data_IF_118095772482
#
_entry.id   IF_118095772482
#
_cell.length_a   1.000
_cell.length_b   1.000
_cell.length_c   1.000
_cell.angle_alpha   90.00
_cell.angle_beta   90.00
_cell.angle_gamma   90.00
#
_symmetry.space_group_name_H-M   'P 1'
#
loop_
_entity.id
_entity.type
_entity.pdbx_description
1 polymer ?
#
# COMPACT_ATOMS: atom_id res chain seq x y z
N UNK A 1 -6.25 33.59 8.60
CA UNK A 1 -4.98 33.75 8.86
C UNK A 1 -5.01 33.35 10.56
N UNK A 2 -4.93 31.74 11.18
CA UNK A 2 -4.66 31.73 12.21
C UNK A 2 -2.95 32.72 12.61
N UNK A 3 -2.97 33.50 13.70
CA UNK A 3 -2.17 34.57 14.03
C UNK A 3 -0.80 33.38 14.58
N UNK A 4 0.11 33.68 14.47
CA UNK A 4 1.33 33.07 14.81
C UNK A 4 1.78 32.60 16.26
N UNK A 5 0.85 31.40 16.54
CA UNK A 5 1.02 30.77 18.06
C UNK A 5 2.63 30.26 17.47
N UNK A 6 3.53 30.41 18.65
CA UNK A 6 4.53 29.66 18.83
C UNK A 6 4.56 28.01 18.85
N UNK A 7 4.50 26.59 18.32
CA UNK A 7 5.16 25.41 18.51
C UNK A 7 5.29 25.38 19.74
N UNK A 8 4.81 24.45 21.20
CA UNK A 8 5.22 23.88 21.82
C UNK A 8 6.76 22.80 21.57
N UNK A 9 6.52 22.34 20.40
CA UNK A 9 8.30 22.00 20.38
C UNK A 9 7.82 21.18 18.99
N UNK A 10 8.69 20.65 18.46
CA UNK A 10 8.58 19.62 17.10
C UNK A 10 8.99 18.20 17.63
N UNK A 11 7.58 17.52 16.61
CA UNK A 11 7.14 16.07 16.58
C UNK A 11 7.94 15.82 15.31
N UNK A 12 8.70 14.01 15.38
CA UNK A 12 9.17 13.79 14.07
C UNK A 12 8.28 12.22 14.29
N UNK A 13 7.20 12.10 13.47
CA UNK A 13 6.56 11.47 13.30
C UNK A 13 6.99 10.47 12.08
N UNK A 14 7.83 9.48 12.08
CA UNK A 14 8.90 8.64 10.89
C UNK A 14 7.44 7.29 10.59
N UNK A 15 7.24 7.79 9.36
CA UNK A 15 6.68 6.55 8.91
C UNK A 15 7.25 5.25 8.38
N UNK A 16 6.88 4.32 9.24
CA UNK A 16 7.53 2.52 9.25
C UNK A 16 6.87 1.73 8.65
N UNK A 17 7.05 1.49 7.26
CA UNK A 17 5.88 -0.21 6.17
C UNK A 17 7.00 -1.10 6.80
N UNK A 18 8.02 -1.15 7.59
CA UNK A 18 8.77 -2.56 7.39
C UNK A 18 9.64 -3.14 6.00
N UNK A 19 9.89 -2.55 5.11
CA UNK A 19 10.33 -2.08 4.17
C UNK A 19 11.86 -1.20 4.43
N UNK A 20 12.87 -1.72 3.34
CA UNK A 20 14.13 -1.21 3.93
C UNK A 20 14.38 0.32 3.61
N UNK A 21 13.39 1.17 3.13
CA UNK A 21 13.94 2.63 3.05
C UNK A 21 13.32 2.97 3.95
N UNK A 22 12.03 2.67 4.41
CA UNK A 22 11.49 3.10 6.17
C UNK A 22 12.68 2.51 7.49
N UNK A 23 13.45 1.48 6.92
CA UNK A 23 14.23 1.28 8.23
C UNK A 23 15.35 2.18 8.73
N UNK A 24 15.60 2.64 6.93
CA UNK A 24 16.97 3.09 7.40
C UNK A 24 16.37 4.80 7.65
N UNK A 25 15.28 5.01 7.62
CA UNK A 25 14.58 6.12 7.93
C UNK A 25 14.64 6.51 9.12
N UNK A 26 14.03 5.29 9.95
CA UNK A 26 13.99 5.34 11.27
C UNK A 26 14.98 5.51 11.77
N UNK A 27 16.44 4.73 11.69
CA UNK A 27 17.42 4.44 12.23
C UNK A 27 18.18 6.10 12.11
N UNK A 28 18.31 6.88 11.01
CA UNK A 28 18.37 8.38 11.19
C UNK A 28 17.75 9.25 11.59
N UNK A 29 16.25 8.98 12.16
CA UNK A 29 15.90 9.66 12.88
C UNK A 29 16.31 9.69 14.23
N UNK A 30 16.53 8.68 14.75
CA UNK A 30 16.73 8.33 15.95
C UNK A 30 18.65 8.52 16.47
N UNK A 31 19.57 8.68 15.24
CA UNK A 31 20.36 9.27 15.13
C UNK A 31 20.73 10.99 15.55
N UNK A 32 19.63 11.70 14.48
CA UNK A 32 19.37 13.12 14.36
C UNK A 32 18.69 13.66 15.66
N UNK A 33 17.84 12.92 16.57
CA UNK A 33 17.05 13.25 17.30
C UNK A 33 16.87 12.56 18.68
N UNK A 34 16.41 13.40 19.85
CA UNK A 34 15.98 12.51 20.82
C UNK A 34 15.15 11.63 20.49
N UNK A 35 14.86 10.47 21.21
CA UNK A 35 13.84 9.50 20.81
C UNK A 35 12.53 9.48 21.57
N UNK A 36 12.49 10.59 22.09
CA UNK A 36 11.46 10.98 22.94
C UNK A 36 10.60 11.81 22.02
N UNK A 37 11.04 12.92 20.93
CA UNK A 37 10.88 13.35 20.17
C UNK A 37 10.34 13.01 19.23
N UNK A 38 10.69 11.68 19.02
CA UNK A 38 10.03 10.41 17.62
C UNK A 38 9.13 9.69 17.99
N UNK A 39 8.27 9.88 17.26
CA UNK A 39 7.08 8.95 17.16
C UNK A 39 6.98 8.40 15.80
N UNK A 40 7.41 6.47 15.94
CA UNK A 40 7.15 5.93 14.74
C UNK A 40 5.92 5.36 14.96
N UNK A 41 5.45 5.59 13.45
CA UNK A 41 3.71 4.73 12.98
C UNK A 41 3.49 3.91 12.07
N UNK A 42 3.03 2.96 11.75
CA UNK A 42 3.13 1.48 11.07
C UNK A 42 1.22 1.60 10.25
N UNK A 43 1.05 2.63 9.12
CA UNK A 43 0.00 2.36 8.92
C UNK A 43 -0.48 0.53 8.31
N UNK A 44 -1.54 -0.35 9.15
CA UNK A 44 -1.98 -1.10 8.76
C UNK A 44 -2.51 -1.01 7.72
N UNK A 45 -2.61 -1.73 6.34
CA UNK A 45 -3.55 -1.75 5.44
C UNK A 45 -4.19 -3.27 5.49
N UNK A 46 -3.52 -4.02 6.18
CA UNK A 46 -4.70 -5.20 6.15
C UNK A 46 -4.35 -6.26 4.87
N UNK A 47 -3.28 -5.99 4.02
CA UNK A 47 -2.82 -6.78 3.03
C UNK A 47 -1.71 -6.79 3.06
N UNK A 48 -0.91 -6.73 4.48
CA UNK A 48 0.53 -7.12 4.42
C UNK A 48 1.01 -8.45 4.74
N UNK A 49 2.37 -9.10 4.44
CA UNK A 49 2.49 -10.18 5.17
C UNK A 49 2.70 -10.21 5.75
N UNK A 50 2.76 -11.60 6.94
CA UNK A 50 2.76 -11.95 8.31
C UNK A 50 4.32 -11.84 8.30
N UNK A 51 4.92 -11.74 7.89
CA UNK A 51 7.02 -11.31 8.57
C UNK A 51 6.95 -9.97 8.17
N UNK A 52 5.98 -9.35 7.44
CA UNK A 52 6.33 -7.70 7.44
C UNK A 52 5.52 -7.71 8.96
N UNK A 53 4.55 -7.82 9.30
CA UNK A 53 4.25 -7.70 11.01
C UNK A 53 5.12 -7.71 11.56
N UNK A 54 5.87 -8.96 11.66
CA UNK A 54 6.25 -9.85 12.97
C UNK A 54 7.89 -8.51 12.57
N UNK A 55 8.34 -8.20 11.59
CA UNK A 55 9.26 -7.26 11.16
C UNK A 55 8.95 -6.02 11.87
N UNK A 56 7.92 -5.41 11.47
CA UNK A 56 7.68 -4.37 12.04
C UNK A 56 6.97 -4.08 13.12
N UNK A 57 6.93 -4.96 14.06
CA UNK A 57 5.81 -4.53 15.14
C UNK A 57 6.62 -5.09 15.83
N UNK A 58 7.70 -6.14 15.90
CA UNK A 58 8.15 -7.17 16.73
C UNK A 58 9.84 -6.97 16.89
N UNK A 59 10.12 -7.60 15.61
CA UNK A 59 11.55 -7.19 15.62
C UNK A 59 12.16 -5.87 15.22
N UNK A 60 12.01 -4.82 14.75
CA UNK A 60 12.34 -3.41 14.45
C UNK A 60 12.19 -2.46 16.59
N UNK A 61 10.98 -2.68 16.50
CA UNK A 61 10.71 -2.16 18.18
C UNK A 61 11.66 -3.10 19.30
N UNK A 62 12.17 -4.36 19.41
CA UNK A 62 13.05 -4.45 19.79
C UNK A 62 14.49 -4.37 19.85
N UNK A 63 15.06 -4.24 18.35
CA UNK A 63 16.07 -3.81 17.71
C UNK A 63 16.33 -2.63 18.27
N UNK A 64 15.39 -1.47 17.75
CA UNK A 64 15.54 -0.07 17.91
C UNK A 64 15.42 0.46 19.23
N UNK A 65 15.39 -0.12 19.71
CA UNK A 65 14.76 -0.22 21.04
C UNK A 65 13.22 1.12 21.48
N UNK A 66 12.63 0.86 20.59
CA UNK A 66 11.19 1.82 19.93
C UNK A 66 10.07 1.30 20.30
N UNK A 67 8.92 2.18 19.92
CA UNK A 67 7.89 1.81 20.22
C UNK A 67 7.39 2.25 18.81
N UNK A 68 6.08 1.28 17.90
CA UNK A 68 5.28 1.60 16.87
C UNK A 68 4.11 1.90 17.66
N UNK A 69 3.61 2.97 16.71
CA UNK A 69 2.05 3.21 16.84
C UNK A 69 1.35 2.29 15.83
N UNK A 70 0.51 1.83 15.64
CA UNK A 70 -0.57 1.20 14.76
C UNK A 70 -1.80 2.26 14.15
N UNK A 71 -1.85 2.70 13.26
CA UNK A 71 -2.57 3.60 12.46
C UNK A 71 -3.64 2.39 11.41
N UNK A 72 -5.05 2.45 11.69
CA UNK A 72 -5.53 1.81 10.63
C UNK A 72 -6.53 2.80 10.14
N UNK A 73 -7.46 2.55 8.58
CA UNK A 73 -8.49 2.87 8.33
C UNK A 73 -9.64 2.63 8.71
N UNK A 74 -10.74 3.30 8.77
CA UNK A 74 -12.39 2.49 9.13
C UNK A 74 -12.93 2.91 8.03
N UNK A 75 -14.10 2.38 7.45
CA UNK A 75 -14.63 2.46 6.44
C UNK A 75 -16.26 2.12 6.65
N UNK A 76 -16.43 2.76 8.24
CA UNK A 76 -17.90 2.22 8.81
C UNK A 76 -18.94 3.87 7.42
N UNK A 77 -18.24 4.82 7.50
CA UNK A 77 -19.43 6.01 7.13
C UNK A 77 -19.81 5.62 5.84
N UNK A 78 -18.75 5.24 4.42
CA UNK A 78 -18.64 4.74 3.39
C UNK A 78 -19.84 3.29 3.54
N UNK A 79 -19.53 2.41 3.90
CA UNK A 79 -20.31 1.51 4.28
C UNK A 79 -21.79 1.50 4.39
N UNK A 80 -22.16 2.56 5.56
CA UNK A 80 -23.43 3.16 5.89
C UNK A 80 -23.96 3.62 4.38
N UNK A 81 -22.86 4.58 3.91
CA UNK A 81 -23.62 5.41 3.32
C UNK A 81 -23.68 4.74 1.67
N UNK A 82 -22.82 3.95 1.41
CA UNK A 82 -23.34 2.74 0.21
C UNK A 82 -24.14 1.96 0.20
N UNK A 83 -24.57 1.52 1.41
CA UNK A 83 -25.81 0.56 1.94
C UNK A 83 -26.53 1.46 1.91
N UNK A 84 -27.50 2.80 1.75
CA UNK A 84 -28.57 3.49 2.10
C UNK A 84 -28.95 3.62 0.63
N UNK A 85 -27.86 3.91 -0.57
CA UNK A 85 -27.85 4.16 -1.48
C UNK A 85 -28.08 2.88 -2.25
N UNK A 86 -27.72 1.71 -2.08
CA UNK A 86 -27.94 0.62 -2.29
C UNK A 86 -29.58 0.12 -2.13
N UNK A 87 -29.74 0.48 -1.16
CA UNK A 87 -31.26 0.41 -0.61
C UNK A 87 -32.69 0.89 -1.45
N UNK A 88 -31.92 2.18 -1.50
CA UNK A 88 -32.85 3.03 -2.35
C UNK A 88 -32.91 2.48 -3.89
N UNK A 89 -31.82 1.77 -4.60
CA UNK A 89 -31.53 1.45 -5.70
C UNK A 89 -32.32 0.00 -5.99
N UNK A 90 -32.91 -0.57 -4.67
CA UNK A 90 -33.58 -1.80 -4.58
C UNK A 90 -35.11 -1.51 -4.10
N UNK A 91 -35.49 -0.59 -3.80
CA UNK A 91 -36.82 -0.09 -3.34
C UNK A 91 -36.92 0.80 -5.13
N UNK A 92 -36.61 0.41 -6.37
CA UNK A 92 -36.51 0.98 -7.19
C UNK A 92 -36.39 2.37 -7.61
N UNK A 93 -35.73 3.39 -6.88
CA UNK A 93 -35.68 4.58 -7.05
C UNK A 93 -34.31 4.57 -8.19
N UNK A 94 -34.65 5.46 -9.51
CA UNK A 94 -33.20 5.67 -10.26
C UNK A 94 -32.11 6.09 -9.90
N UNK A 95 -30.82 5.56 -10.71
CA UNK A 95 -29.81 5.86 -10.40
C UNK A 95 -29.34 7.52 -10.32
N UNK A 96 -29.75 8.62 -10.96
CA UNK A 96 -30.03 9.72 -11.11
C UNK A 96 -30.33 10.50 -9.70
N UNK A 97 -31.55 10.14 -9.40
CA UNK A 97 -32.00 10.34 -7.99
C UNK A 97 -31.14 10.27 -6.51
N UNK A 98 -30.16 9.04 -6.50
CA UNK A 98 -28.97 8.65 -5.61
C UNK A 98 -27.88 9.64 -5.67
N UNK A 99 -27.21 9.44 -7.33
CA UNK A 99 -26.70 9.52 -7.38
C UNK A 99 -26.00 11.31 -7.95
N UNK A 100 -27.33 11.77 -8.06
CA UNK A 100 -27.71 13.17 -8.87
C UNK A 100 -26.82 12.85 -10.92
N UNK A 101 -25.77 13.81 -11.03
CA UNK A 101 -25.61 14.12 -12.31
C UNK A 101 -24.36 12.90 -12.52
N UNK A 102 -24.24 12.02 -11.94
CA UNK A 102 -23.13 11.39 -11.67
C UNK A 102 -23.64 10.02 -12.70
N UNK A 103 -22.96 9.88 -14.31
CA UNK A 103 -23.33 8.85 -15.15
C UNK A 103 -21.96 7.81 -14.96
N UNK A 104 -22.39 6.54 -14.40
CA UNK A 104 -21.74 5.12 -14.76
C UNK A 104 -21.57 4.37 -16.09
N UNK A 105 -20.59 3.94 -16.06
CA UNK A 105 -20.44 2.45 -17.61
C UNK A 105 -21.51 1.79 -17.12
N UNK A 106 -21.47 1.26 -15.98
CA UNK A 106 -22.41 0.07 -15.72
C UNK A 106 -23.62 0.23 -14.61
N UNK A 107 -24.63 0.11 -14.72
CA UNK A 107 -25.39 0.52 -13.86
C UNK A 107 -26.26 -0.49 -12.70
N UNK A 108 -26.63 -0.44 -11.82
CA UNK A 108 -27.16 -1.52 -11.17
C UNK A 108 -28.56 -1.86 -11.38
N UNK A 109 -29.51 -2.59 -11.07
CA UNK A 109 -30.52 -3.26 -11.83
C UNK A 109 -30.97 -3.16 -10.11
N UNK A 110 -32.69 -3.02 -9.71
CA UNK A 110 -33.00 -3.41 -8.20
C UNK A 110 -32.83 -4.72 -7.73
N UNK A 111 -32.59 -5.71 -8.59
CA UNK A 111 -32.49 -7.01 -8.12
C UNK A 111 -30.96 -7.28 -7.56
N UNK A 112 -29.89 -6.33 -8.62
CA UNK A 112 -28.28 -6.68 -8.47
C UNK A 112 -27.96 -5.74 -7.54
N UNK A 113 -28.75 -4.70 -7.24
CA UNK A 113 -28.40 -3.65 -5.60
C UNK A 113 -29.12 -4.28 -4.53
N UNK A 114 -30.16 -5.43 -4.63
CA UNK A 114 -30.82 -6.03 -3.81
C UNK A 114 -29.63 -6.73 -2.54
N UNK A 115 -29.27 -7.89 -3.78
CA UNK A 115 -28.50 -9.08 -3.73
C UNK A 115 -26.76 -8.11 -2.98
N UNK A 116 -26.26 -7.03 -4.01
CA UNK A 116 -25.23 -6.24 -3.16
C UNK A 116 -25.43 -6.16 -1.77
N UNK A 117 -26.68 -5.22 -1.73
CA UNK A 117 -27.44 -4.92 0.29
C UNK A 117 -27.05 -5.85 0.88
N UNK A 118 -27.25 -7.45 0.95
CA UNK A 118 -27.07 -8.06 1.59
C UNK A 118 -26.28 -8.73 2.04
N UNK A 119 -24.94 -8.50 0.92
CA UNK A 119 -23.87 -9.10 1.00
C UNK A 119 -22.45 -7.90 1.36
N UNK A 120 -23.25 -6.72 1.26
CA UNK A 120 -21.72 -5.75 1.68
C UNK A 120 -22.14 -5.14 2.88
N UNK A 121 -21.10 -6.13 3.94
CA UNK A 121 -20.54 -5.62 5.49
C UNK A 121 -19.27 -5.06 5.26
N UNK A 122 -18.88 -4.60 6.58
CA UNK A 122 -17.31 -4.69 7.18
C UNK A 122 -16.68 -5.93 7.57
N UNK A 123 -15.73 -6.72 7.14
CA UNK A 123 -15.10 -7.93 7.06
C UNK A 123 -13.84 -7.32 8.49
N UNK A 124 -13.77 -6.31 8.86
CA UNK A 124 -12.84 -6.19 9.72
C UNK A 124 -11.19 -5.88 8.77
N UNK A 125 -11.09 -6.47 7.62
CA UNK A 125 -9.45 -5.84 7.08
C UNK A 125 -10.15 -4.84 6.27
N UNK A 126 -9.20 -3.82 6.32
CA UNK A 126 -8.81 -2.15 6.09
C UNK A 126 -8.80 -2.18 4.02
N UNK A 127 -7.83 -3.07 4.36
CA UNK A 127 -7.80 -3.37 2.45
C UNK A 127 -9.28 -4.20 1.68
N UNK A 128 -9.79 -5.39 2.15
CA UNK A 128 -10.69 -5.63 1.73
C UNK A 128 -12.13 -4.60 1.68
N UNK A 129 -12.32 -4.02 2.66
CA UNK A 129 -13.13 -3.04 3.23
C UNK A 129 -13.01 -1.68 2.31
N UNK A 130 -12.03 -1.72 1.57
CA UNK A 130 -11.96 -0.42 1.03
C UNK A 130 -11.79 -0.89 -0.70
N UNK A 131 -11.94 -1.79 -0.74
CA UNK A 131 -12.15 -2.58 -2.05
C UNK A 131 -13.62 -2.70 -2.59
N UNK A 132 -13.99 -3.28 -1.59
CA UNK A 132 -15.92 -3.92 -1.18
C UNK A 132 -16.53 -2.38 -1.42
N UNK A 133 -16.13 -1.17 -0.63
CA UNK A 133 -16.19 -0.14 -1.10
C UNK A 133 -16.92 0.91 -1.97
N UNK A 134 -15.45 0.83 -2.67
CA UNK A 134 -15.29 1.06 -4.34
C UNK A 134 -15.63 -0.10 -5.30
N UNK A 135 -16.13 -1.13 -5.17
CA UNK A 135 -16.24 -2.00 -5.74
C UNK A 135 -15.28 -2.61 -6.97
N UNK A 136 -14.17 -2.63 -6.80
CA UNK A 136 -12.69 -3.06 -7.93
C UNK A 136 -11.96 -2.73 -6.66
N UNK A 137 -10.58 -3.71 -7.27
CA UNK A 137 -9.40 -3.20 -6.83
C UNK A 137 -8.31 -1.79 -6.98
N UNK A 138 -7.50 -1.55 -6.03
CA UNK A 138 -6.66 -0.59 -6.85
C UNK A 138 -5.65 -1.14 -8.35
N UNK A 139 -5.17 0.06 -8.54
CA UNK A 139 -4.33 0.02 -9.82
C UNK A 139 -3.15 0.60 -10.08
N UNK A 140 -2.12 0.20 -10.56
CA UNK A 140 -0.92 1.47 -11.06
C UNK A 140 -1.46 2.73 -11.13
N UNK A 141 -1.99 2.83 -11.71
CA UNK A 141 -2.69 4.25 -12.46
C UNK A 141 -3.52 4.61 -10.94
N UNK A 142 -4.74 4.15 -10.54
CA UNK A 142 -5.47 4.42 -9.44
C UNK A 142 -5.20 3.72 -8.05
N UNK A 143 -3.99 4.31 -7.52
CA UNK A 143 -3.42 3.78 -5.94
C UNK A 143 -4.37 4.21 -4.77
N UNK A 144 -5.26 4.03 -4.96
CA UNK A 144 -6.39 4.25 -4.02
C UNK A 144 -6.25 3.84 -2.45
N UNK A 145 -5.54 2.37 -2.76
CA UNK A 145 -5.16 2.19 -1.31
C UNK A 145 -4.20 2.85 -0.83
N UNK A 146 -2.81 3.95 -1.00
CA UNK A 146 -1.47 4.33 -1.05
C UNK A 146 -2.56 5.68 -0.37
N UNK A 147 -3.89 6.02 -1.07
CA UNK A 147 -4.13 7.65 -0.05
C UNK A 147 -5.61 7.20 1.14
N UNK A 148 -6.03 5.98 1.26
CA UNK A 148 -7.17 6.00 1.60
C UNK A 148 -6.48 5.12 2.74
N UNK A 149 -5.71 4.09 2.74
CA UNK A 149 -4.73 3.02 3.72
C UNK A 149 -3.41 3.76 4.53
N UNK A 150 -2.80 4.25 4.13
CA UNK A 150 -1.40 5.50 3.99
C UNK A 150 -1.60 6.55 4.67
N UNK A 151 -1.99 7.48 3.37
CA UNK A 151 -1.79 8.67 3.87
C UNK A 151 -2.32 9.09 4.50
N UNK A 152 -4.06 8.92 4.43
CA UNK A 152 -4.97 9.69 5.59
C UNK A 152 -5.07 9.42 6.49
N UNK A 153 -4.78 8.25 6.98
CA UNK A 153 -4.55 7.64 8.11
C UNK A 153 -3.35 8.33 9.26
N UNK A 154 -2.25 8.60 8.42
CA UNK A 154 -0.88 9.01 8.87
C UNK A 154 -0.90 10.44 8.69
N UNK A 155 -1.88 11.18 7.97
CA UNK A 155 -1.47 12.63 7.74
C UNK A 155 -2.95 12.70 9.35
N UNK A 156 -3.74 12.35 9.48
CA UNK A 156 -4.59 11.83 10.51
C UNK A 156 -4.18 11.96 12.18
N UNK A 157 -3.14 10.98 12.40
CA UNK A 157 -2.22 11.16 13.60
C UNK A 157 -1.50 12.40 13.46
N UNK A 158 -0.80 13.23 12.34
CA UNK A 158 -0.21 13.98 12.21
C UNK A 158 -1.14 15.13 12.55
N UNK A 159 -2.37 15.68 11.88
CA UNK A 159 -3.07 16.52 12.42
C UNK A 159 -3.48 16.38 14.02
N UNK A 160 -3.52 15.52 14.63
CA UNK A 160 -3.78 15.12 15.96
C UNK A 160 -2.70 15.76 16.79
N UNK A 161 -1.61 15.72 16.46
CA UNK A 161 -0.47 16.23 17.46
C UNK A 161 -0.28 17.96 16.90
N UNK A 162 -0.49 18.58 15.77
CA UNK A 162 -0.52 19.61 15.55
C UNK A 162 -2.15 20.39 16.08
N UNK A 163 -2.87 19.74 16.51
CA UNK A 163 -4.01 20.03 17.66
C UNK A 163 -3.28 20.62 19.05
N UNK A 164 -2.57 19.81 19.07
CA UNK A 164 -1.74 19.78 20.77
C UNK A 164 -0.93 20.81 20.30
N UNK A 165 -0.77 21.67 19.58
CA UNK A 165 0.02 22.69 19.71
C UNK A 165 1.68 22.63 18.84
N UNK A 166 2.08 21.18 18.17
CA UNK A 166 3.20 20.89 18.18
C UNK A 166 3.27 21.25 16.94
N UNK A 167 4.46 21.14 16.30
CA UNK A 167 4.82 21.32 14.73
C UNK A 167 5.30 19.56 14.74
N UNK A 168 4.74 19.45 12.92
CA UNK A 168 5.42 17.97 12.96
C UNK A 168 5.76 17.92 11.55
N UNK A 169 7.47 17.16 11.12
CA UNK A 169 8.28 16.78 11.22
C UNK A 169 7.54 15.42 9.92
N UNK A 170 7.00 14.92 9.12
CA UNK A 170 6.53 13.61 8.24
C UNK A 170 8.10 13.08 7.95
N UNK A 171 8.92 12.28 8.66
CA UNK A 171 10.03 11.76 8.13
C UNK A 171 9.45 10.41 6.62
N UNK A 172 9.69 10.26 5.66
CA UNK A 172 9.50 9.77 4.53
C UNK A 172 10.64 8.65 4.23
N UNK A 173 10.35 7.65 4.01
CA UNK A 173 11.54 6.68 3.67
C UNK A 173 11.35 6.33 1.71
N UNK A 174 11.70 8.01 0.80
CA UNK A 174 11.52 8.03 -0.91
C UNK A 174 13.09 8.14 -1.11
N UNK A 175 13.36 7.66 -1.94
CA UNK A 175 14.11 7.71 -2.92
C UNK A 175 14.23 7.84 -4.55
N UNK A 176 15.01 8.45 -4.58
CA UNK A 176 14.84 9.24 -6.68
C UNK A 176 15.09 8.22 -7.14
N UNK A 177 15.48 7.23 -7.03
CA UNK A 177 16.15 6.11 -7.78
C UNK A 177 14.85 4.89 -8.23
N UNK A 178 13.85 5.11 -6.93
CA UNK A 178 12.82 3.91 -6.64
C UNK A 178 12.28 4.29 -8.21
N UNK A 179 11.45 5.23 -8.86
CA UNK A 179 10.93 5.68 -10.19
C UNK A 179 11.79 6.89 -10.84
N UNK A 180 11.16 6.94 -11.81
CA UNK A 180 11.63 8.34 -12.95
C UNK A 180 10.70 9.54 -12.14
N UNK A 181 9.33 8.85 -12.47
CA UNK A 181 8.32 10.00 -11.87
C UNK A 181 9.08 10.76 -10.18
N UNK A 182 8.98 9.83 -9.15
CA UNK A 182 9.91 10.47 -8.43
C UNK A 182 10.87 11.13 -8.56
N UNK A 183 11.97 10.80 -9.44
CA UNK A 183 13.17 11.79 -9.67
C UNK A 183 12.69 12.96 -10.40
N UNK A 184 11.46 13.00 -11.29
CA UNK A 184 10.90 14.52 -12.11
C UNK A 184 10.52 14.88 -11.17
N UNK A 185 9.47 14.41 -9.86
CA UNK A 185 8.84 15.32 -9.05
C UNK A 185 9.93 16.11 -7.80
N UNK A 186 10.76 15.35 -7.55
CA UNK A 186 11.85 15.27 -6.36
C UNK A 186 13.13 15.85 -6.25
N UNK A 187 13.29 15.68 -7.86
CA UNK A 187 14.54 16.39 -8.17
C UNK A 187 14.35 17.72 -8.26
N UNK A 188 15.50 18.79 -7.44
CA UNK A 188 15.52 20.36 -7.82
C UNK A 188 16.60 20.70 -9.13
N UNK A 189 17.10 21.85 -8.71
CA UNK A 189 18.27 22.27 -9.65
C UNK A 189 19.63 21.58 -9.39
N UNK A 190 20.58 20.66 -10.21
CA UNK A 190 21.81 20.64 -9.95
C UNK A 190 21.80 19.13 -9.05
N UNK A 191 22.38 19.21 -7.86
CA UNK A 191 22.52 18.38 -7.09
C UNK A 191 21.28 18.91 -6.19
N UNK A 192 20.26 19.49 -6.05
CA UNK A 192 19.49 20.01 -4.84
C UNK A 192 18.71 19.08 -4.83
N UNK A 193 17.97 18.62 -3.78
CA UNK A 193 16.61 17.90 -4.09
C UNK A 193 15.55 18.03 -3.07
N UNK A 194 14.01 17.74 -3.36
CA UNK A 194 12.77 18.63 -2.64
C UNK A 194 12.99 17.42 -1.30
N UNK A 195 14.33 17.28 -0.64
CA UNK A 195 14.20 16.77 0.81
C UNK A 195 13.51 16.92 1.94
N UNK A 196 13.19 18.32 2.29
CA UNK A 196 12.25 18.94 2.77
C UNK A 196 11.39 20.07 2.62
N UNK A 197 10.08 19.96 2.94
CA UNK A 197 9.11 20.83 2.32
C UNK A 197 7.81 20.79 2.92
N UNK A 198 7.43 22.38 2.92
CA UNK A 198 6.16 22.85 4.09
C UNK A 198 5.28 22.12 3.26
N UNK A 199 4.35 21.69 4.06
CA UNK A 199 2.96 21.12 3.51
C UNK A 199 2.10 22.33 4.07
N UNK A 200 1.83 23.01 5.02
CA UNK A 200 1.12 23.98 5.70
C UNK A 200 1.00 23.48 7.34
N UNK A 201 0.52 24.66 7.94
CA UNK A 201 -0.37 24.25 9.22
C UNK A 201 0.61 24.00 10.07
N UNK A 202 2.55 23.94 10.04
CA UNK A 202 2.98 23.31 10.97
C UNK A 202 3.29 21.64 10.25
N UNK A 203 2.49 21.29 9.70
CA UNK A 203 3.53 20.16 8.54
C UNK A 203 4.59 20.16 7.79
N UNK A 204 5.32 19.39 7.81
CA UNK A 204 7.05 19.46 7.05
C UNK A 204 6.44 18.00 6.41
N UNK A 205 6.94 17.92 5.11
CA UNK A 205 7.63 16.70 4.68
C UNK A 205 9.39 16.66 4.55
N UNK A 206 9.63 15.48 5.14
CA UNK A 206 11.82 15.38 5.08
C UNK A 206 11.89 14.05 5.07
N UNK A 207 12.26 14.13 3.62
CA UNK A 207 13.01 12.85 3.06
C UNK A 207 14.33 12.45 3.03
N UNK A 208 15.32 12.48 4.02
CA UNK A 208 16.38 12.33 4.49
C UNK A 208 17.04 11.09 3.37
N UNK A 209 16.81 10.16 3.14
CA UNK A 209 17.31 9.37 1.75
C UNK A 209 17.40 9.25 0.67
N UNK A 210 16.80 10.72 0.45
CA UNK A 210 16.03 10.60 -1.00
C UNK A 210 17.39 10.47 -2.04
N UNK A 211 18.66 10.86 -1.78
CA UNK A 211 19.53 10.51 -2.85
C UNK A 211 20.52 9.28 -2.68
N UNK A 212 19.51 8.62 -1.79
CA UNK A 212 20.68 7.38 -1.39
C UNK A 212 20.39 6.38 -2.29
N UNK A 213 20.96 5.43 -2.59
CA UNK A 213 20.99 3.44 -3.39
C UNK A 213 20.06 2.92 -2.74
N UNK A 214 19.77 1.89 -3.26
CA UNK A 214 19.93 0.42 -2.33
C UNK A 214 20.36 0.14 -1.11
N UNK A 215 21.83 0.13 -2.24
CA UNK A 215 23.42 0.07 -1.07
C UNK A 215 23.17 0.57 -0.04
N UNK A 216 23.03 1.63 -0.23
CA UNK A 216 23.57 2.90 0.70
C UNK A 216 22.36 2.71 2.17
N UNK A 217 21.45 2.29 1.70
CA UNK A 217 19.92 2.07 2.46
C UNK A 217 20.73 0.32 3.43
N UNK A 218 20.74 -0.43 2.70
CA UNK A 218 21.22 -1.76 3.79
C UNK A 218 22.51 -1.95 4.12
N UNK A 219 23.84 -1.22 3.86
CA UNK A 219 24.67 -1.06 4.58
C UNK A 219 24.37 0.37 5.56
N UNK A 220 23.65 0.90 5.94
CA UNK A 220 22.96 1.97 7.21
C UNK A 220 22.01 0.88 7.84
N UNK A 221 21.67 -0.20 8.13
CA UNK A 221 21.04 -1.65 8.03
C UNK A 221 21.93 -2.23 9.26
N UNK A 222 23.18 -2.44 8.20
CA UNK A 222 24.27 -3.35 8.57
C UNK A 222 25.29 -2.61 10.18
N UNK A 223 25.93 -1.36 9.58
CA UNK A 223 26.07 -0.59 10.01
C UNK A 223 25.30 0.08 11.94
N UNK A 224 23.80 -0.20 11.89
CA UNK A 224 22.77 -0.46 13.07
C UNK A 224 22.43 -1.80 14.05
N UNK A 225 23.29 -2.65 13.54
CA UNK A 225 22.77 -4.00 13.45
C UNK A 225 21.53 -4.31 13.11
N UNK A 226 20.73 -4.10 12.50
CA UNK A 226 19.45 -4.46 12.06
C UNK A 226 19.44 -5.50 10.65
N UNK A 227 18.65 -6.53 10.81
CA UNK A 227 18.63 -7.36 9.87
C UNK A 227 17.65 -6.75 8.43
N UNK A 228 17.75 -7.10 7.01
CA UNK A 228 16.80 -6.40 6.61
C UNK A 228 15.64 -7.17 6.67
N UNK A 229 13.94 -7.15 6.05
CA UNK A 229 13.18 -7.70 5.95
C UNK A 229 13.46 -8.93 5.19
N UNK A 230 12.74 -10.24 5.99
CA UNK A 230 12.91 -11.86 5.38
C UNK A 230 12.75 -11.94 3.81
N UNK A 231 11.53 -11.25 3.62
CA UNK A 231 10.87 -11.26 2.63
C UNK A 231 11.81 -10.58 0.94
N UNK A 232 13.16 -10.08 1.34
CA UNK A 232 13.84 -9.41 0.51
C UNK A 232 14.79 -10.69 0.44
N UNK A 233 14.70 -11.87 0.98
CA UNK A 233 15.80 -13.20 1.29
C UNK A 233 15.03 -13.88 0.34
N UNK A 234 13.49 -13.83 -0.24
CA UNK A 234 12.66 -14.80 -0.66
C UNK A 234 12.12 -14.33 -1.90
N UNK A 235 13.15 -13.68 -2.42
CA UNK A 235 12.58 -13.43 -3.90
C UNK A 235 11.71 -11.63 -4.13
N UNK A 236 11.23 -11.09 -3.02
CA UNK A 236 10.63 -10.07 -2.94
C UNK A 236 11.66 -8.61 -3.01
N UNK A 237 10.98 -7.78 -4.26
CA UNK A 237 11.79 -6.73 -4.26
C UNK A 237 11.32 -5.72 -3.78
N UNK A 238 9.89 -5.76 -2.89
CA UNK A 238 8.96 -4.30 -2.69
C UNK A 238 8.22 -5.64 -1.52
N UNK A 239 8.63 -4.97 -0.29
CA UNK A 239 7.98 -5.43 0.92
C UNK A 239 6.81 -5.04 1.31
N UNK A 240 6.03 -5.38 2.67
CA UNK A 240 4.82 -4.80 2.58
C UNK A 240 3.71 -5.47 2.42
N UNK A 241 2.98 -5.21 1.59
CA UNK A 241 1.78 -5.73 1.23
C UNK A 241 1.85 -7.08 -0.03
N UNK A 242 1.23 -7.94 0.14
CA UNK A 242 1.44 -9.17 -0.58
C UNK A 242 0.03 -9.75 -1.18
N UNK A 243 -0.03 -10.15 -2.39
CA UNK A 243 0.73 -8.84 -3.58
C UNK A 243 0.73 -7.96 -3.10
N UNK A 244 1.12 -6.82 -3.98
CA UNK A 244 1.14 -5.55 -4.10
C UNK A 244 0.81 -5.43 -5.83
N UNK A 245 0.26 -4.43 -5.71
CA UNK A 245 -0.50 -3.62 -7.28
C UNK A 245 0.59 -3.52 -8.15
N UNK A 246 2.10 -3.29 -7.49
CA UNK A 246 3.22 -2.94 -8.03
C UNK A 246 3.89 -4.07 -7.96
N UNK A 247 3.84 -5.08 -7.70
CA UNK A 247 4.02 -6.19 -7.71
C UNK A 247 4.74 -6.75 -9.21
N UNK A 248 5.94 -7.12 -9.64
CA UNK A 248 6.50 -7.05 -10.93
C UNK A 248 6.02 -9.05 -11.05
N UNK A 249 6.08 -9.22 -12.49
CA UNK A 249 5.97 -10.27 -13.10
C UNK A 249 6.96 -11.47 -12.27
N UNK A 250 8.29 -11.57 -12.10
CA UNK A 250 9.23 -12.45 -11.35
C UNK A 250 8.61 -12.14 -10.06
N UNK A 251 8.40 -11.10 -9.21
CA UNK A 251 7.90 -11.35 -7.49
C UNK A 251 6.59 -12.11 -7.03
N UNK A 252 5.88 -12.14 -8.50
CA UNK A 252 4.52 -12.70 -7.89
C UNK A 252 4.62 -14.21 -8.66
N UNK A 253 5.62 -14.54 -9.93
CA UNK A 253 6.12 -16.11 -9.65
C UNK A 253 6.40 -16.63 -8.21
N UNK A 254 7.27 -15.60 -7.73
CA UNK A 254 7.79 -16.40 -5.94
C UNK A 254 6.32 -16.59 -5.17
N UNK A 255 6.05 -15.28 -5.58
CA UNK A 255 4.62 -15.44 -3.81
C UNK A 255 3.82 -16.56 -4.72
N UNK A 256 3.26 -17.15 -5.93
CA UNK A 256 2.86 -18.27 -6.14
C UNK A 256 3.66 -19.66 -5.87
N UNK A 257 5.04 -19.93 -5.87
CA UNK A 257 5.45 -20.55 -5.26
C UNK A 257 5.89 -20.88 -3.59
N UNK A 258 6.34 -19.79 -2.89
CA UNK A 258 6.41 -19.08 -2.12
C UNK A 258 5.53 -19.39 -0.94
N UNK A 259 4.38 -18.35 -1.17
CA UNK A 259 2.91 -18.40 -0.82
C UNK A 259 1.82 -18.65 -1.09
N UNK A 260 1.61 -19.88 -1.62
CA UNK A 260 0.03 -20.06 -2.37
C UNK A 260 -1.38 -19.40 -1.24
N UNK A 261 -0.91 -19.57 -0.50
CA UNK A 261 -2.27 -19.06 0.69
C UNK A 261 -2.29 -17.52 0.40
N UNK A 262 -1.76 -16.66 -0.26
CA UNK A 262 -1.82 -15.35 -0.21
C UNK A 262 -2.34 -14.57 -2.35
N UNK A 263 -2.24 -16.23 -2.93
CA UNK A 263 -3.01 -16.24 -4.13
C UNK A 263 -4.25 -16.35 -3.61
N UNK A 264 -4.27 -17.62 -3.08
CA UNK A 264 -5.86 -18.33 -2.31
C UNK A 264 -7.20 -16.85 -1.69
N UNK A 265 -6.50 -16.44 -0.60
CA UNK A 265 -6.77 -15.03 -0.04
C UNK A 265 -7.09 -13.83 -1.23
N UNK A 266 -6.48 -13.54 -2.25
CA UNK A 266 -6.69 -12.65 -3.23
C UNK A 266 -8.16 -13.25 -4.14
N UNK A 267 -7.80 -14.38 -4.71
CA UNK A 267 -8.84 -15.21 -5.32
C UNK A 267 -10.16 -15.22 -4.76
N UNK A 268 -10.16 -15.19 -3.08
CA UNK A 268 -11.81 -15.63 -2.27
C UNK A 268 -11.54 -13.42 -2.53
N UNK A 269 -10.89 -12.63 -2.46
CA UNK A 269 -11.14 -11.28 -2.53
C UNK A 269 -11.83 -10.91 -3.68
N UNK A 270 -11.35 -11.27 -4.78
CA UNK A 270 -12.10 -11.69 -6.19
C UNK A 270 -12.86 -11.74 -6.06
N UNK A 271 -13.63 -12.70 -5.78
CA UNK A 271 -15.08 -13.34 -5.65
C UNK A 271 -15.66 -12.44 -4.56
N UNK A 272 -15.33 -11.67 -3.44
CA UNK A 272 -16.32 -11.21 -2.94
C UNK A 272 -16.67 -10.05 -3.38
N UNK A 273 -15.84 -9.61 -4.09
CA UNK A 273 -15.94 -7.90 -4.50
C UNK A 273 -16.69 -8.22 -5.92
N UNK A 274 -16.55 -9.24 -6.26
CA UNK A 274 -17.60 -9.10 -7.82
C UNK A 274 -18.61 -9.28 -7.44
N UNK A 275 -19.01 -9.90 -6.29
CA UNK A 275 -20.56 -9.78 -5.47
C UNK A 275 -21.24 -8.40 -5.76
N UNK A 276 -20.67 -7.74 -5.00
CA UNK A 276 -21.11 -6.25 -4.60
C UNK A 276 -20.33 -5.24 -5.60
N UNK A 277 -20.11 -5.70 -6.62
CA UNK A 277 -20.14 -4.60 -7.85
C UNK A 277 -20.89 -4.29 -8.25
N UNK A 278 -20.81 -3.42 -9.57
CA UNK A 278 -21.67 -2.94 -10.62
C UNK A 278 -21.65 -4.05 -11.43
N UNK A 279 -22.67 -4.76 -11.72
CA UNK A 279 -23.30 -6.03 -12.61
C UNK A 279 -22.21 -5.54 -14.24
N UNK A 280 -21.19 -6.74 -14.63
CA UNK A 280 -20.54 -6.48 -15.41
C UNK A 280 -19.60 -5.66 -15.47
N UNK A 281 -18.96 -5.18 -14.00
CA UNK A 281 -17.89 -5.33 -13.25
C UNK A 281 -16.76 -6.11 -13.98
N UNK A 282 -15.48 -5.37 -14.31
CA UNK A 282 -14.57 -6.61 -14.21
C UNK A 282 -13.59 -6.39 -13.13
N UNK A 283 -13.82 -7.40 -12.13
CA UNK A 283 -13.31 -7.00 -11.25
C UNK A 283 -12.53 -8.33 -11.35
N UNK A 284 -10.83 -7.55 -10.41
CA UNK A 284 -9.61 -8.18 -10.26
C UNK A 284 -8.24 -7.62 -10.04
N UNK A 285 -7.09 -7.73 -9.31
CA UNK A 285 -6.69 -7.65 -8.17
C UNK A 285 -5.49 -7.38 -9.74
N UNK A 286 -4.95 -7.83 -10.86
CA UNK A 286 -4.17 -8.08 -11.97
C UNK A 286 -5.22 -7.94 -13.17
N UNK A 287 -4.79 -6.68 -13.99
CA UNK A 287 -5.42 -6.98 -15.04
C UNK A 287 -4.58 -6.98 -16.51
N UNK A 288 -4.64 -8.14 -17.00
CA UNK A 288 -4.11 -8.62 -18.14
C UNK A 288 -3.75 -7.46 -19.52
N UNK A 289 -3.48 -6.89 -20.06
CA UNK A 289 -3.59 -6.29 -21.14
C UNK A 289 -3.77 -4.81 -21.21
N UNK A 290 -3.77 -3.94 -22.47
CA UNK A 290 -3.74 -2.76 -22.47
C UNK A 290 -5.53 -2.35 -22.81
N UNK A 291 -5.96 -3.56 -23.60
CA UNK A 291 -7.24 -3.61 -23.65
C UNK A 291 -8.51 -4.17 -23.20
N UNK A 292 -9.22 -2.92 -22.45
CA UNK A 292 -9.79 -2.83 -21.52
C UNK A 292 -10.84 -4.10 -21.47
N UNK A 293 -11.58 -4.65 -20.60
CA UNK A 293 -12.53 -5.15 -19.75
C UNK A 293 -13.45 -6.17 -20.88
N UNK A 294 -12.79 -6.23 -22.04
CA UNK A 294 -13.27 -7.07 -23.05
C UNK A 294 -13.08 -8.99 -22.65
N UNK A 295 -13.51 -9.57 -22.25
CA UNK A 295 -13.96 -11.22 -21.84
C UNK A 295 -13.22 -11.65 -21.52
N UNK A 296 -11.90 -11.33 -21.43
CA UNK A 296 -11.11 -12.52 -20.13
C UNK A 296 -10.84 -12.08 -18.36
N UNK A 297 -11.28 -13.22 -17.82
CA UNK A 297 -11.75 -13.58 -16.50
C UNK A 297 -10.11 -12.79 -16.14
N UNK A 298 -9.58 -11.75 -16.08
CA UNK A 298 -8.42 -11.50 -15.60
C UNK A 298 -7.87 -11.77 -13.81
N UNK A 299 -8.43 -13.03 -13.33
CA UNK A 299 -8.72 -13.13 -12.14
C UNK A 299 -7.16 -13.62 -11.88
N UNK A 300 -6.67 -13.53 -10.57
CA UNK A 300 -5.51 -13.55 -9.72
C UNK A 300 -4.56 -15.03 -10.67
N UNK A 301 -5.27 -15.70 -10.60
CA UNK A 301 -4.72 -17.38 -11.43
C UNK A 301 -4.07 -17.51 -13.35
N UNK A 302 -5.08 -16.61 -13.85
CA UNK A 302 -4.92 -16.38 -14.85
C UNK A 302 -3.62 -15.59 -14.87
N UNK A 303 -3.58 -14.58 -14.40
CA UNK A 303 -2.24 -13.60 -14.22
C UNK A 303 -1.18 -14.16 -13.58
N UNK A 304 -1.36 -15.48 -12.61
CA UNK A 304 -0.19 -16.22 -12.18
C UNK A 304 0.63 -16.85 -13.55
N UNK A 305 -0.54 -17.93 -14.10
CA UNK A 305 0.01 -18.11 -15.11
C UNK A 305 0.76 -17.53 -16.44
N UNK A 306 0.12 -16.44 -16.59
CA UNK A 306 0.23 -15.87 -17.68
C UNK A 306 2.18 -15.14 -17.19
N UNK A 307 1.90 -15.21 -15.77
CA UNK A 307 3.23 -14.87 -15.29
C UNK A 307 4.53 -15.97 -15.69
N UNK A 308 4.08 -17.19 -15.42
CA UNK A 308 4.90 -17.97 -16.35
C UNK A 308 5.39 -18.13 -17.42
N UNK A 309 5.10 -17.38 -18.43
CA UNK A 309 5.46 -17.29 -19.90
C UNK A 309 6.66 -16.14 -19.43
N UNK A 310 6.98 -16.16 -21.12
CA UNK A 310 8.51 -15.99 -21.53
C UNK A 310 7.96 -14.63 -22.14
N UNK A 311 8.55 -13.34 -22.51
CA UNK A 311 8.65 -11.86 -23.45
C UNK A 311 7.49 -12.24 -24.41
N UNK A 312 6.23 -11.67 -24.42
CA UNK A 312 5.14 -12.14 -25.33
C UNK A 312 4.26 -13.01 -24.83
N UNK A 313 4.11 -13.13 -24.11
CA UNK A 313 3.11 -13.99 -23.38
C UNK A 313 2.52 -15.50 -23.73
N UNK A 314 3.30 -16.04 -24.66
CA UNK A 314 3.21 -17.04 -25.42
C UNK A 314 3.90 -18.65 -25.19
N UNK A 315 4.66 -18.53 -24.87
CA UNK A 315 6.32 -19.53 -24.16
C UNK A 315 5.99 -19.87 -22.76
N UNK A 316 5.63 -21.16 -22.16
CA UNK A 316 6.30 -21.32 -21.04
C UNK A 316 7.53 -21.44 -20.79
N UNK A 317 8.10 -20.84 -19.71
CA UNK A 317 9.21 -20.41 -19.28
C UNK A 317 9.63 -22.01 -18.43
N UNK A 318 9.63 -23.18 -19.07
CA UNK A 318 9.62 -24.35 -18.76
C UNK A 318 11.21 -24.56 -17.40
N UNK A 319 12.31 -23.80 -17.76
CA UNK A 319 13.66 -24.04 -17.04
C UNK A 319 13.20 -23.18 -15.85
N UNK A 320 12.51 -22.10 -15.94
CA UNK A 320 12.58 -21.51 -14.46
C UNK A 320 11.16 -22.17 -13.52
N UNK A 321 10.12 -23.12 -13.92
CA UNK A 321 9.23 -24.10 -13.23
C UNK A 321 9.98 -24.99 -12.44
N UNK A 322 10.42 -25.32 -13.05
CA UNK A 322 11.52 -26.61 -12.83
C UNK A 322 12.33 -26.43 -11.41
N UNK A 323 12.95 -25.40 -11.08
CA UNK A 323 13.74 -24.54 -10.15
C UNK A 323 13.29 -25.00 -8.67
N UNK A 324 13.75 -25.76 -7.98
CA UNK A 324 12.86 -25.32 -6.41
C UNK A 324 13.32 -24.15 -6.07
N UNK A 325 12.34 -23.20 -5.01
CA UNK A 325 12.83 -22.23 -4.70
C UNK A 325 14.24 -22.17 -3.97
N UNK A 326 15.30 -21.85 -4.11
CA UNK A 326 15.83 -21.34 -3.15
C UNK A 326 16.03 -20.85 -1.62
N UNK A 327 16.51 -21.64 -1.06
CA UNK A 327 16.76 -21.19 0.48
C UNK A 327 16.97 -19.74 0.44
N UNK A 328 17.93 -19.19 -0.32
CA UNK A 328 17.92 -17.08 -0.18
C UNK A 328 17.87 -16.77 -1.76
N UNK A 329 16.89 -15.97 -1.97
CA UNK A 329 16.67 -15.26 -3.31
C UNK A 329 16.76 -13.55 -3.19
N UNK A 330 17.52 -12.93 -3.30
CA UNK A 330 17.48 -11.37 -3.58
C UNK A 330 18.31 -10.66 -4.59
N UNK A 331 17.34 -9.94 -5.23
CA UNK A 331 17.46 -8.61 -5.92
C UNK A 331 18.34 -7.83 -5.50
N UNK A 332 18.96 -8.09 -4.12
CA UNK A 332 19.86 -6.51 -4.06
C UNK A 332 21.05 -7.89 -3.35
N UNK A 333 21.13 -8.34 -3.28
CA UNK A 333 22.53 -9.45 -3.48
C UNK A 333 22.88 -9.96 -1.94
N UNK A 334 21.75 -9.90 -1.15
CA UNK A 334 21.59 -9.67 0.00
C UNK A 334 22.24 -11.53 0.26
N UNK A 335 22.14 -12.37 -0.65
CA UNK A 335 22.33 -14.15 -0.36
C UNK A 335 24.20 -13.97 -0.25
N UNK A 336 24.82 -14.82 0.83
CA UNK A 336 26.06 -15.34 0.83
C UNK A 336 26.43 -15.55 -0.54
#
# INVERSE_FOLDING_TARGET
MRDGGAFVSIVHVVSMSGGKDSTATAILALEQNRQDACRFVFADTGNEHEATYEYALDYLPQALGIKVDVVRANFADEFATKRVNLARIAAGEPESAVYGKREFMYRWTPDTAARALELLHPTGNPYLDLCLVRGGFPSRKRQFCTEYLKTRPLTAYAVDLLDSEHAVWSWQGVRLEESESRRTRLQGTGACVRAFEEVGGGLYNYRPVLRWTARDVFQAHELAGVQPNPLYLQGQSRVGCMPCINCSKAELREIARRFPAEVERIAEWERLVSQVCRPRTPVSFFHLGTQGHMGQDSTIHAVIEWSRTTRGGRQYDLLADLAEPTACSSAYGLCE
#
